data_IF_831574017473
#
_entry.id   IF_831574017473
#
_cell.length_a   1.000
_cell.length_b   1.000
_cell.length_c   1.000
_cell.angle_alpha   90.00
_cell.angle_beta   90.00
_cell.angle_gamma   90.00
#
_symmetry.space_group_name_H-M   'P 1'
#
loop_
_entity.id
_entity.type
_entity.pdbx_description
1 polymer ?
#
# COMPACT_ATOMS: atom_id res chain seq x y z
N UNK A 1 -19.69 -14.51 1.69
CA UNK A 1 -18.79 -14.70 0.69
C UNK A 1 -19.04 -13.62 -0.52
N UNK A 2 -18.17 -13.83 -0.90
CA UNK A 2 -17.83 -13.35 -2.33
C UNK A 2 -17.51 -13.67 -3.95
N UNK A 3 -17.99 -13.32 -4.88
CA UNK A 3 -17.63 -13.83 -6.10
C UNK A 3 -17.29 -12.66 -6.97
N UNK A 4 -15.63 -12.99 -7.41
CA UNK A 4 -15.07 -11.84 -8.46
C UNK A 4 -15.12 -12.63 -9.94
N UNK A 5 -15.50 -12.19 -10.91
CA UNK A 5 -15.35 -12.18 -12.51
C UNK A 5 -15.05 -11.49 -13.17
N UNK A 6 -14.14 -12.35 -14.26
CA UNK A 6 -13.37 -11.06 -15.19
C UNK A 6 -13.83 -11.81 -16.81
N UNK A 7 -14.28 -10.33 -17.50
CA UNK A 7 -14.61 -10.77 -18.31
C UNK A 7 -14.23 -9.92 -19.38
N UNK A 8 -14.00 -10.52 -20.70
CA UNK A 8 -13.16 -9.87 -21.80
C UNK A 8 -14.59 -10.00 -23.42
N UNK A 9 -15.07 -8.90 -23.45
CA UNK A 9 -15.66 -9.04 -24.55
C UNK A 9 -15.09 -8.11 -25.68
N UNK A 10 -15.36 -8.91 -27.16
CA UNK A 10 -15.39 -8.46 -28.48
C UNK A 10 -16.22 -7.23 -28.47
N UNK A 11 -16.48 -6.68 -29.45
CA UNK A 11 -17.09 -5.42 -29.63
C UNK A 11 -18.52 -6.03 -30.45
N UNK A 12 -18.43 -7.03 -31.05
CA UNK A 12 -19.99 -7.45 -31.65
C UNK A 12 -20.52 -7.84 -30.44
N UNK A 13 -20.20 -9.16 -29.22
CA UNK A 13 -20.51 -9.61 -28.46
C UNK A 13 -20.78 -8.82 -27.57
N UNK A 14 -20.19 -7.45 -27.17
CA UNK A 14 -20.81 -6.49 -26.05
C UNK A 14 -21.86 -5.83 -26.40
N UNK A 15 -22.15 -5.66 -28.01
CA UNK A 15 -23.07 -5.19 -28.51
C UNK A 15 -24.76 -5.96 -28.37
N UNK A 16 -24.22 -7.30 -29.08
CA UNK A 16 -25.35 -8.19 -28.64
C UNK A 16 -25.79 -8.07 -27.53
N UNK A 17 -24.83 -8.35 -26.36
CA UNK A 17 -25.38 -8.61 -24.13
C UNK A 17 -25.76 -7.28 -24.19
N UNK A 18 -25.31 -6.30 -24.76
CA UNK A 18 -26.66 -5.19 -24.46
C UNK A 18 -27.51 -4.73 -25.36
N UNK A 19 -28.12 -5.07 -26.51
CA UNK A 19 -29.16 -5.51 -27.06
C UNK A 19 -30.05 -6.48 -26.31
N UNK A 20 -29.78 -7.34 -26.15
CA UNK A 20 -30.60 -8.30 -25.02
C UNK A 20 -31.01 -7.74 -24.22
N UNK A 21 -30.53 -7.13 -23.44
CA UNK A 21 -30.46 -6.01 -22.23
C UNK A 21 -31.47 -5.61 -22.19
N UNK A 22 -31.57 -4.79 -23.22
CA UNK A 22 -32.11 -3.27 -23.46
C UNK A 22 -33.33 -3.98 -24.16
N UNK A 23 -33.81 -4.72 -24.85
CA UNK A 23 -34.64 -5.28 -25.06
C UNK A 23 -35.76 -6.18 -24.25
N UNK A 24 -35.23 -6.36 -23.05
CA UNK A 24 -35.63 -6.75 -21.90
C UNK A 24 -36.29 -5.39 -20.96
N UNK A 25 -35.09 -4.62 -20.87
CA UNK A 25 -35.37 -3.67 -19.70
C UNK A 25 -35.21 -2.34 -20.69
N UNK A 26 -36.39 -1.83 -21.41
CA UNK A 26 -35.83 -0.42 -21.91
C UNK A 26 -35.63 0.68 -21.00
N UNK A 27 -34.60 1.59 -21.64
CA UNK A 27 -34.46 2.47 -20.50
C UNK A 27 -34.61 3.98 -21.52
N UNK A 28 -35.64 3.70 -21.97
CA UNK A 28 -35.66 5.36 -23.17
C UNK A 28 -35.41 6.99 -22.18
N UNK A 29 -35.17 7.17 -21.11
CA UNK A 29 -35.01 8.34 -20.28
C UNK A 29 -33.46 8.20 -20.06
N UNK A 30 -32.24 6.85 -19.90
CA UNK A 30 -31.02 7.02 -19.90
C UNK A 30 -30.93 7.03 -18.49
N UNK A 31 -32.05 6.63 -17.50
CA UNK A 31 -31.86 6.48 -16.28
C UNK A 31 -30.69 5.12 -15.61
N UNK A 32 -30.20 4.52 -16.65
CA UNK A 32 -29.31 3.20 -15.99
C UNK A 32 -27.89 4.26 -15.74
N UNK A 33 -27.79 4.91 -15.63
CA UNK A 33 -26.51 5.78 -15.50
C UNK A 33 -26.71 6.57 -13.98
N UNK A 34 -28.20 6.38 -13.43
CA UNK A 34 -28.66 6.73 -12.16
C UNK A 34 -28.54 5.41 -11.44
N UNK A 35 -27.99 5.94 -10.11
CA UNK A 35 -27.56 4.65 -9.32
C UNK A 35 -26.89 3.63 -9.38
N UNK A 36 -26.04 3.87 -10.43
CA UNK A 36 -24.67 2.51 -10.86
C UNK A 36 -23.77 3.08 -10.02
N UNK A 37 -23.05 2.16 -9.05
CA UNK A 37 -22.16 2.34 -7.90
C UNK A 37 -20.90 2.70 -8.47
N UNK A 38 -20.03 3.47 -7.85
CA UNK A 38 -18.69 3.54 -8.09
C UNK A 38 -17.35 3.74 -6.87
N UNK A 39 -16.67 3.80 -6.82
CA UNK A 39 -15.97 3.95 -5.60
C UNK A 39 -15.38 5.36 -5.43
N UNK A 40 -16.07 5.70 -4.14
CA UNK A 40 -15.52 7.06 -4.16
C UNK A 40 -14.33 6.89 -3.29
N UNK A 41 -13.57 6.51 -2.56
CA UNK A 41 -12.30 6.12 -2.31
C UNK A 41 -11.02 6.75 -3.38
N UNK A 42 -11.50 6.47 -4.52
CA UNK A 42 -10.58 7.16 -5.84
C UNK A 42 -11.14 8.68 -6.13
N UNK A 43 -9.96 9.49 -6.39
CA UNK A 43 -9.91 10.58 -7.03
C UNK A 43 -10.85 10.37 -8.09
N UNK A 44 -11.55 11.97 -8.39
CA UNK A 44 -12.92 11.75 -9.55
C UNK A 44 -12.32 11.38 -11.01
N UNK A 45 -11.21 11.93 -11.31
CA UNK A 45 -10.72 11.17 -12.77
C UNK A 45 -10.34 9.69 -12.53
N UNK A 46 -9.74 9.02 -11.51
CA UNK A 46 -9.08 7.97 -11.40
C UNK A 46 -10.31 7.00 -11.40
N UNK A 47 -11.50 7.16 -11.04
CA UNK A 47 -13.00 6.43 -11.08
C UNK A 47 -13.06 6.40 -12.22
N UNK A 48 -14.27 4.95 -12.80
CA UNK A 48 -15.20 4.44 -13.50
C UNK A 48 -15.79 6.09 -14.00
N UNK A 49 -15.56 6.38 -15.77
CA UNK A 49 -16.39 6.92 -15.96
C UNK A 49 -17.56 6.71 -16.68
N UNK A 50 -18.65 7.34 -16.12
CA UNK A 50 -20.13 6.56 -16.03
C UNK A 50 -20.84 7.06 -17.94
N UNK A 51 -19.82 6.65 -18.80
CA UNK A 51 -20.53 6.55 -20.57
C UNK A 51 -21.47 5.59 -20.30
N UNK A 52 -22.55 6.19 -21.32
CA UNK A 52 -23.61 5.29 -21.89
C UNK A 52 -23.49 3.73 -22.16
N UNK A 53 -22.81 3.61 -22.91
CA UNK A 53 -22.22 2.10 -23.34
C UNK A 53 -21.72 1.39 -22.25
N UNK A 54 -20.68 1.82 -21.24
CA UNK A 54 -20.06 1.15 -20.63
C UNK A 54 -21.00 0.45 -19.31
N UNK A 55 -21.92 1.99 -19.13
CA UNK A 55 -22.93 1.38 -17.67
C UNK A 55 -23.64 0.45 -18.06
N UNK A 56 -24.42 0.61 -19.69
CA UNK A 56 -25.21 -0.61 -20.50
C UNK A 56 -24.38 -2.02 -20.43
N UNK A 57 -23.36 -1.92 -20.48
CA UNK A 57 -22.70 -3.22 -20.58
C UNK A 57 -22.60 -3.74 -19.47
N UNK A 58 -21.95 -3.06 -18.01
CA UNK A 58 -21.93 -3.33 -16.84
C UNK A 58 -22.85 -3.77 -16.57
N UNK A 59 -24.24 -3.43 -16.39
CA UNK A 59 -25.69 -3.61 -16.10
C UNK A 59 -26.24 -4.97 -16.44
N UNK A 60 -26.17 -4.98 -18.51
CA UNK A 60 -26.22 -5.80 -19.00
C UNK A 60 -25.17 -7.42 -18.55
N UNK A 61 -23.76 -7.39 -18.35
CA UNK A 61 -23.27 -8.05 -17.42
C UNK A 61 -24.14 -8.78 -16.38
N UNK A 62 -24.32 -7.93 -15.51
CA UNK A 62 -24.96 -8.23 -14.21
C UNK A 62 -26.59 -8.97 -14.37
N UNK A 63 -27.26 -8.24 -15.24
CA UNK A 63 -27.81 -9.13 -15.44
C UNK A 63 -28.29 -10.48 -15.98
N UNK A 64 -27.09 -10.65 -16.88
CA UNK A 64 -26.91 -12.04 -17.41
C UNK A 64 -26.47 -13.08 -16.29
N UNK A 65 -26.06 -12.48 -15.41
CA UNK A 65 -25.13 -13.30 -14.53
C UNK A 65 -26.60 -13.48 -13.52
N UNK A 66 -26.90 -12.71 -12.88
CA UNK A 66 -28.16 -12.83 -12.42
C UNK A 66 -29.43 -14.08 -12.71
N UNK A 67 -29.84 -13.76 -13.62
CA UNK A 67 -30.37 -14.99 -14.45
C UNK A 67 -29.94 -16.28 -14.47
N UNK A 68 -28.81 -16.20 -14.71
CA UNK A 68 -27.95 -18.15 -14.17
C UNK A 68 -28.43 -18.18 -13.27
N UNK A 69 -28.59 -17.79 -12.01
CA UNK A 69 -29.05 -17.90 -10.65
C UNK A 69 -30.26 -17.91 -9.95
N UNK A 70 -30.73 -19.80 -9.93
CA UNK A 70 -32.49 -19.33 -9.12
C UNK A 70 -32.03 -18.85 -8.19
N UNK A 71 -33.97 -17.84 -8.07
CA UNK A 71 -33.43 -16.95 -6.98
C UNK A 71 -33.71 -17.62 -5.26
N UNK A 72 -34.32 -19.16 -5.95
CA UNK A 72 -34.85 -20.51 -4.89
C UNK A 72 -33.37 -20.54 -4.00
N UNK A 73 -32.13 -20.58 -4.24
CA UNK A 73 -30.52 -20.97 -4.27
C UNK A 73 -30.29 -19.65 -3.01
N UNK A 74 -30.15 -18.56 -3.84
CA UNK A 74 -29.41 -17.27 -3.39
C UNK A 74 -29.61 -15.82 -4.51
N UNK A 75 -29.52 -14.55 -4.25
CA UNK A 75 -30.17 -13.60 -4.58
C UNK A 75 -28.82 -12.93 -5.25
N UNK A 76 -28.64 -12.08 -6.27
CA UNK A 76 -27.49 -11.04 -6.46
C UNK A 76 -28.62 -9.65 -6.68
N UNK A 77 -27.97 -8.93 -5.60
CA UNK A 77 -28.74 -7.38 -5.78
C UNK A 77 -27.66 -6.65 -6.10
N UNK A 78 -28.44 -5.63 -7.36
CA UNK A 78 -27.40 -4.21 -7.37
C UNK A 78 -27.49 -3.28 -6.27
N UNK A 79 -27.02 -3.47 -4.86
CA UNK A 79 -27.05 -2.87 -3.73
C UNK A 79 -25.21 -2.36 -3.46
N UNK A 80 -25.43 -1.01 -3.71
CA UNK A 80 -24.21 0.02 -3.24
C UNK A 80 -23.07 -0.69 -2.55
N UNK A 81 -23.70 -1.69 -1.37
CA UNK A 81 -22.97 -2.51 -0.29
C UNK A 81 -22.05 -4.01 -0.64
N UNK A 82 -23.26 -3.99 -1.76
CA UNK A 82 -22.95 -5.74 -2.27
C UNK A 82 -22.51 -6.13 -3.52
N UNK A 83 -22.59 -5.12 -4.45
CA UNK A 83 -22.18 -5.36 -5.79
C UNK A 83 -21.41 -4.10 -6.45
N UNK A 84 -20.10 -4.39 -7.50
CA UNK A 84 -19.53 -3.26 -8.28
C UNK A 84 -18.91 -4.20 -9.39
N UNK A 85 -19.58 -3.61 -10.67
CA UNK A 85 -18.96 -3.72 -11.68
C UNK A 85 -18.19 -2.72 -12.59
N UNK A 86 -16.82 -2.67 -13.13
CA UNK A 86 -15.63 -1.87 -13.66
C UNK A 86 -15.76 -2.16 -15.00
N UNK A 87 -16.03 -1.36 -15.76
CA UNK A 87 -15.57 -1.74 -16.88
C UNK A 87 -14.66 -0.91 -17.47
N UNK A 88 -13.45 -1.90 -17.83
CA UNK A 88 -12.32 -1.07 -18.75
C UNK A 88 -12.45 -0.96 -20.03
N UNK A 89 -12.37 0.18 -20.45
CA UNK A 89 -13.58 0.76 -22.40
C UNK A 89 -11.88 1.73 -23.22
N UNK A 90 -12.43 1.88 -24.24
CA UNK A 90 -11.82 3.12 -24.84
C UNK A 90 -11.75 4.74 -23.75
N UNK A 91 -12.80 4.47 -23.04
CA UNK A 91 -12.82 5.86 -22.23
C UNK A 91 -12.41 5.36 -20.77
N UNK A 92 -12.46 4.45 -20.45
CA UNK A 92 -12.33 3.89 -19.41
C UNK A 92 -10.84 3.70 -19.14
N UNK A 93 -9.88 4.05 -18.79
CA UNK A 93 -8.78 3.40 -18.26
C UNK A 93 -7.89 2.76 -17.46
N UNK A 94 -8.98 3.03 -16.54
CA UNK A 94 -8.55 1.82 -15.15
C UNK A 94 -9.53 0.90 -14.99
N UNK A 95 -8.74 -0.38 -14.56
CA UNK A 95 -10.00 -1.37 -13.76
C UNK A 95 -9.65 -1.19 -12.37
N UNK A 96 -11.16 -1.08 -11.66
CA UNK A 96 -11.19 -1.31 -10.43
C UNK A 96 -12.06 -1.87 -9.65
N UNK A 97 -11.34 -2.74 -8.45
CA UNK A 97 -12.20 -4.25 -8.02
C UNK A 97 -12.05 -3.79 -6.60
N UNK A 98 -12.39 -4.53 -5.85
CA UNK A 98 -12.06 -5.04 -4.13
C UNK A 98 -12.12 -6.16 -4.00
N UNK A 99 -10.95 -7.05 -3.55
CA UNK A 99 -10.76 -8.45 -3.37
C UNK A 99 -10.08 -8.25 -1.59
N UNK A 100 -10.26 -9.38 -0.99
CA UNK A 100 -9.75 -9.19 0.49
C UNK A 100 -10.00 -8.05 1.23
N UNK A 101 -10.39 -7.11 1.05
CA UNK A 101 -10.41 -5.96 1.99
C UNK A 101 -9.72 -4.49 1.45
N UNK A 102 -8.78 -5.00 -0.10
CA UNK A 102 -8.21 -4.38 -0.38
C UNK A 102 -9.00 -3.48 -1.49
N UNK A 103 -8.89 -2.23 -1.94
CA UNK A 103 -9.41 -1.61 -3.23
C UNK A 103 -7.96 -1.56 -4.17
N UNK A 104 -8.29 -1.92 -5.38
CA UNK A 104 -7.32 -2.13 -5.85
C UNK A 104 -8.10 -1.29 -7.45
N UNK A 105 -6.79 -0.07 -7.79
CA UNK A 105 -6.86 0.13 -9.52
C UNK A 105 -5.53 -0.09 -10.40
N UNK A 106 -6.13 -1.02 -11.45
CA UNK A 106 -4.88 -1.44 -12.08
C UNK A 106 -5.19 -0.89 -13.37
N UNK A 107 -3.55 0.36 -14.06
CA UNK A 107 -3.81 0.94 -14.87
C UNK A 107 -2.41 0.44 -16.07
N UNK A 108 -2.92 0.28 -17.44
CA UNK A 108 -1.62 -0.33 -18.47
C UNK A 108 -0.81 1.26 -18.46
N UNK A 109 0.19 0.95 -18.59
CA UNK A 109 1.45 1.91 -18.69
C UNK A 109 1.19 2.41 -20.36
N UNK A 110 0.35 1.76 -21.32
CA UNK A 110 0.10 2.04 -22.80
C UNK A 110 -0.83 2.91 -22.59
N UNK A 111 -1.92 3.16 -21.47
CA UNK A 111 -2.65 4.59 -21.12
C UNK A 111 -2.47 5.35 -20.54
N UNK A 112 -1.29 5.34 -19.33
CA UNK A 112 -0.73 6.01 -19.01
C UNK A 112 -0.01 7.43 -19.58
N UNK A 113 0.89 7.30 -20.85
CA UNK A 113 0.45 8.56 -21.42
C UNK A 113 -0.41 9.17 -21.91
N UNK A 114 -1.36 8.99 -22.30
CA UNK A 114 -2.95 9.27 -22.90
C UNK A 114 -3.29 10.38 -21.39
N UNK A 115 -3.15 9.94 -20.39
CA UNK A 115 -3.36 10.05 -19.37
C UNK A 115 -3.16 11.76 -19.19
N UNK A 116 -1.82 11.90 -18.93
CA UNK A 116 -1.18 12.98 -19.11
C UNK A 116 -0.85 13.58 -20.23
N UNK A 117 -1.21 13.74 -21.66
CA UNK A 117 -1.51 14.77 -22.57
C UNK A 117 -3.34 14.97 -22.08
N UNK A 118 -4.23 14.19 -21.77
CA UNK A 118 -5.38 14.69 -21.48
C UNK A 118 -5.73 15.85 -20.36
N UNK A 119 -4.46 15.79 -19.52
CA UNK A 119 -4.81 16.65 -18.55
C UNK A 119 -4.03 17.97 -18.72
N UNK A 120 -2.89 18.19 -19.58
CA UNK A 120 -2.15 18.88 -20.43
C UNK A 120 -3.67 19.89 -21.64
N UNK A 121 -3.79 19.13 -22.51
CA UNK A 121 -4.81 19.96 -23.07
C UNK A 121 -6.18 20.63 -22.03
N UNK A 122 -6.36 19.58 -21.10
CA UNK A 122 -7.67 20.44 -20.33
C UNK A 122 -7.40 21.10 -19.44
N UNK A 123 -6.20 21.39 -18.67
CA UNK A 123 -5.15 22.52 -18.46
C UNK A 123 -5.14 23.73 -18.87
N UNK A 124 -4.95 23.53 -20.42
CA UNK A 124 -4.35 24.62 -21.09
C UNK A 124 -6.22 25.02 -21.76
N UNK A 125 -6.92 24.37 -21.97
CA UNK A 125 -8.16 24.72 -22.50
C UNK A 125 -8.59 26.03 -21.00
N UNK A 126 -8.63 25.35 -19.85
CA UNK A 126 -9.08 25.61 -18.99
C UNK A 126 -8.69 27.25 -18.07
N UNK A 127 -7.01 27.62 -18.79
CA UNK A 127 -6.48 28.90 -18.77
C UNK A 127 -6.68 29.67 -20.42
N UNK A 128 -6.50 29.34 -21.63
CA UNK A 128 -7.10 29.44 -21.94
C UNK A 128 -8.61 30.36 -22.37
N UNK A 129 -9.70 29.58 -22.03
CA UNK A 129 -10.92 29.75 -21.94
C UNK A 129 -11.06 31.32 -21.19
N UNK A 130 -10.21 32.47 -20.62
CA UNK A 130 -10.28 33.57 -20.43
C UNK A 130 -9.90 34.97 -20.95
N UNK A 131 -10.09 35.09 -21.98
CA UNK A 131 -8.57 35.94 -22.81
C UNK A 131 -9.84 35.94 -24.57
N UNK A 132 -9.86 37.07 -24.93
CA UNK A 132 -10.25 37.67 -26.27
C UNK A 132 -10.86 37.05 -27.38
N UNK A 133 -12.64 37.16 -27.81
CA UNK A 133 -13.16 36.81 -28.82
C UNK A 133 -12.29 38.08 -29.67
N UNK A 134 -11.88 38.02 -30.74
CA UNK A 134 -11.30 38.91 -31.93
C UNK A 134 -9.88 38.68 -32.43
N UNK A 135 -9.73 38.00 -33.52
CA UNK A 135 -8.47 38.52 -34.42
C UNK A 135 -8.86 37.62 -35.74
N UNK A 136 -8.46 37.56 -36.96
CA UNK A 136 -8.46 37.34 -38.39
C UNK A 136 -7.05 35.96 -38.09
N UNK A 137 -7.99 35.26 -38.93
CA UNK A 137 -6.59 34.24 -40.00
C UNK A 137 -5.47 34.36 -40.91
N UNK A 138 -4.84 34.49 -40.31
CA UNK A 138 -3.56 34.33 -41.20
C UNK A 138 -1.87 33.53 -40.93
N UNK A 139 -2.19 32.69 -42.29
CA UNK A 139 -0.84 31.89 -42.16
C UNK A 139 0.27 32.13 -42.19
N UNK A 140 1.28 31.67 -41.14
CA UNK A 140 3.17 31.85 -41.61
C UNK A 140 3.55 30.10 -40.43
N UNK A 141 4.13 29.46 -41.12
CA UNK A 141 5.71 28.13 -40.97
C UNK A 141 5.62 28.64 -39.29
N UNK A 142 5.80 27.41 -38.89
CA UNK A 142 6.73 27.49 -37.25
C UNK A 142 6.84 25.86 -36.96
N UNK A 143 6.72 24.83 -37.96
CA UNK A 143 7.55 23.62 -37.52
C UNK A 143 8.69 23.81 -36.80
N UNK A 144 8.75 22.96 -35.55
CA UNK A 144 9.84 23.03 -35.05
C UNK A 144 10.68 23.91 -34.17
N UNK A 145 10.30 23.80 -32.87
CA UNK A 145 11.05 24.43 -31.52
C UNK A 145 10.32 24.19 -30.15
N UNK A 146 9.52 23.59 -29.98
CA UNK A 146 9.01 22.92 -28.79
C UNK A 146 8.72 21.46 -28.12
N UNK A 147 9.68 20.32 -28.18
CA UNK A 147 10.27 19.57 -27.74
C UNK A 147 10.60 19.62 -26.24
N UNK A 148 10.07 20.75 -25.27
CA UNK A 148 10.46 20.68 -24.04
C UNK A 148 10.44 18.98 -23.76
N UNK A 149 11.79 18.41 -22.97
CA UNK A 149 11.46 17.61 -22.24
C UNK A 149 10.59 17.56 -20.79
N UNK A 150 9.51 17.49 -20.33
CA UNK A 150 8.99 17.37 -19.60
C UNK A 150 9.22 16.00 -18.32
N UNK A 151 10.18 16.00 -17.64
CA UNK A 151 10.42 15.14 -17.13
C UNK A 151 9.38 15.05 -15.71
N UNK A 152 8.40 14.28 -16.27
CA UNK A 152 7.43 14.00 -15.37
C UNK A 152 8.45 13.37 -14.03
N UNK A 153 8.76 13.64 -13.00
CA UNK A 153 9.43 13.24 -12.37
C UNK A 153 8.02 11.89 -11.67
N UNK A 154 7.84 10.87 -11.81
CA UNK A 154 7.70 9.82 -11.13
C UNK A 154 7.99 8.99 -10.07
N UNK A 155 7.46 9.89 -8.58
CA UNK A 155 8.28 9.81 -7.53
C UNK A 155 7.69 8.40 -7.13
N UNK A 156 7.73 7.54 -6.99
CA UNK A 156 7.59 6.09 -7.14
C UNK A 156 6.77 6.08 -6.18
N UNK A 157 5.38 6.18 -6.18
CA UNK A 157 4.93 5.64 -4.56
C UNK A 157 4.87 4.62 -4.10
N UNK A 158 5.06 4.54 -3.02
CA UNK A 158 5.74 3.13 -1.95
C UNK A 158 4.97 2.16 -2.50
N UNK A 159 3.54 2.36 -2.58
CA UNK A 159 2.35 1.64 -2.32
C UNK A 159 1.79 1.00 -3.88
N UNK A 160 2.72 1.11 -4.66
CA UNK A 160 2.32 0.75 -6.16
C UNK A 160 2.99 -0.22 -6.52
N UNK A 161 2.29 -1.60 -6.82
CA UNK A 161 2.73 -2.77 -7.54
C UNK A 161 2.88 -2.40 -8.69
N UNK A 162 4.10 -3.40 -9.25
CA UNK A 162 4.54 -2.96 -10.76
C UNK A 162 4.40 -4.77 -10.99
N UNK A 163 3.26 -4.31 -11.88
CA UNK A 163 2.94 -5.61 -12.63
C UNK A 163 3.74 -5.85 -13.97
N UNK A 164 4.28 -7.24 -13.64
CA UNK A 164 5.23 -7.86 -14.84
C UNK A 164 4.31 -9.14 -15.83
N UNK A 165 4.71 -8.69 -16.83
CA UNK A 165 4.13 -9.78 -17.94
C UNK A 165 5.03 -10.81 -17.85
N UNK A 166 4.79 -12.12 -18.26
CA UNK A 166 5.05 -13.37 -17.56
C UNK A 166 6.16 -14.01 -18.36
N UNK A 167 5.70 -13.29 -20.43
CA UNK A 167 6.19 -13.97 -21.67
C UNK A 167 7.51 -13.00 -21.44
N UNK A 168 6.95 -11.67 -21.55
CA UNK A 168 8.51 -10.68 -22.06
C UNK A 168 9.30 -9.72 -20.56
N UNK A 169 8.64 -10.42 -19.86
CA UNK A 169 9.45 -9.53 -18.32
C UNK A 169 9.34 -8.31 -18.35
N UNK A 170 8.67 -7.07 -19.21
CA UNK A 170 8.19 -6.21 -18.88
C UNK A 170 7.14 -6.03 -17.73
N UNK A 171 7.08 -4.77 -17.23
CA UNK A 171 6.15 -3.96 -16.57
C UNK A 171 4.96 -3.34 -17.56
N UNK A 172 3.89 -4.10 -17.24
CA UNK A 172 3.03 -3.53 -18.18
C UNK A 172 2.01 -2.51 -17.74
N UNK A 173 1.45 -2.88 -16.29
CA UNK A 173 0.79 -1.87 -15.63
C UNK A 173 1.05 -1.87 -13.95
N UNK A 174 0.39 -0.75 -14.20
CA UNK A 174 0.63 -0.51 -12.69
C UNK A 174 -0.73 -0.92 -11.93
N UNK A 175 -0.20 -1.14 -10.48
CA UNK A 175 -1.48 -1.71 -9.29
C UNK A 175 -1.21 -0.55 -8.14
N UNK A 176 -2.33 0.35 -8.28
CA UNK A 176 -2.48 0.94 -6.54
C UNK A 176 -3.42 0.33 -5.75
N UNK A 177 -3.19 0.58 -4.12
CA UNK A 177 -3.84 -0.53 -3.49
C UNK A 177 -4.60 0.63 -2.91
N UNK A 178 -5.71 0.49 -1.78
CA UNK A 178 -6.22 1.58 -0.90
C UNK A 178 -6.87 0.14 0.52
N UNK A 179 -7.05 0.77 1.38
CA UNK A 179 -7.52 -0.19 2.37
C UNK A 179 -9.14 0.23 2.14
N UNK A 180 -10.55 -0.88 1.88
CA UNK A 180 -11.82 -0.67 1.87
C UNK A 180 -11.72 0.41 3.18
N UNK A 181 -13.63 1.18 3.08
CA UNK A 181 -13.55 1.43 3.70
C UNK A 181 -14.46 0.40 5.63
N UNK A 182 -15.06 -0.49 4.71
CA UNK A 182 -15.27 -1.84 5.24
C UNK A 182 -14.20 -2.06 6.60
N UNK A 183 -13.02 -2.28 5.93
CA UNK A 183 -11.84 -2.97 6.88
C UNK A 183 -11.58 -1.58 7.85
N UNK A 184 -11.43 -0.35 7.66
CA UNK A 184 -11.42 0.73 8.34
C UNK A 184 -12.22 0.93 9.69
N UNK A 185 -13.51 0.60 9.25
CA UNK A 185 -14.56 0.59 9.92
C UNK A 185 -14.78 -0.59 10.99
N UNK A 186 -14.43 -1.38 10.47
CA UNK A 186 -14.08 -2.80 11.50
C UNK A 186 -12.74 -2.79 12.12
N UNK A 187 -12.10 -1.99 11.88
CA UNK A 187 -10.88 -1.85 13.17
C UNK A 187 -11.28 -0.55 13.94
N UNK A 188 -11.86 0.46 13.43
CA UNK A 188 -11.94 1.24 14.54
C UNK A 188 -13.31 0.78 15.50
N UNK A 189 -14.09 -0.08 15.37
CA UNK A 189 -15.14 -0.65 16.17
C UNK A 189 -14.21 -1.55 16.80
N UNK A 190 -13.18 -2.47 16.93
CA UNK A 190 -12.73 -3.08 17.37
C UNK A 190 -11.60 -2.22 18.61
N UNK A 191 -11.41 -1.24 17.57
CA UNK A 191 -10.60 -0.42 19.04
C UNK A 191 -12.10 0.76 20.02
N UNK A 192 -12.94 0.79 19.42
CA UNK A 192 -14.15 0.64 20.56
C UNK A 192 -14.87 -0.09 21.48
N UNK A 193 -14.70 -1.50 20.76
CA UNK A 193 -14.97 -2.46 21.72
C UNK A 193 -14.00 -2.60 22.92
N UNK A 194 -12.35 -2.10 22.15
CA UNK A 194 -11.23 -2.52 23.78
C UNK A 194 -11.45 -1.45 24.49
N UNK A 195 -11.95 -0.18 24.15
CA UNK A 195 -12.01 0.98 25.35
C UNK A 195 -13.61 0.74 25.88
N UNK A 196 -14.65 0.46 25.77
CA UNK A 196 -15.91 -0.53 26.32
C UNK A 196 -15.69 -1.09 27.74
N UNK A 197 -14.66 -2.05 26.75
CA UNK A 197 -14.18 -3.46 27.55
C UNK A 197 -13.45 -3.29 28.89
N UNK A 198 -12.72 -1.87 29.00
CA UNK A 198 -10.97 -1.40 29.81
C UNK A 198 -11.59 -0.45 31.27
N UNK A 199 -12.66 -1.20 31.34
CA UNK A 199 -13.30 -0.53 32.97
C UNK A 199 -12.37 -0.25 33.85
N UNK A 200 -11.97 -1.52 34.55
CA UNK A 200 -11.10 -1.86 35.51
C UNK A 200 -10.36 -2.92 35.29
N UNK A 201 -9.59 -2.82 33.83
CA UNK A 201 -8.34 -3.47 33.70
C UNK A 201 -7.02 -2.85 33.75
N UNK A 202 -5.75 -3.58 33.97
CA UNK A 202 -4.69 -3.05 33.71
C UNK A 202 -4.35 -2.13 32.59
N UNK A 203 -3.50 -1.06 32.83
CA UNK A 203 -3.01 -0.42 31.54
C UNK A 203 -2.39 -1.07 30.75
N UNK A 204 -1.26 -2.47 31.06
CA UNK A 204 -0.59 -3.08 30.43
C UNK A 204 -1.60 -4.07 29.33
N UNK A 205 -3.08 -4.70 30.10
CA UNK A 205 -3.74 -5.08 29.03
C UNK A 205 -4.53 -4.49 27.85
N UNK A 206 -4.91 -2.96 28.19
CA UNK A 206 -4.85 -2.18 27.64
C UNK A 206 -4.21 -2.07 26.07
N UNK A 207 -3.34 -1.46 26.43
CA UNK A 207 -1.49 -2.08 25.64
C UNK A 207 -1.11 -2.99 24.94
N UNK A 208 -1.48 -4.41 25.25
CA UNK A 208 -1.37 -5.43 24.58
C UNK A 208 -2.81 -5.33 23.38
N UNK A 209 -3.88 -5.18 23.65
CA UNK A 209 -4.78 -5.42 23.05
C UNK A 209 -4.59 -4.67 21.74
N UNK A 210 -4.61 -2.93 22.10
CA UNK A 210 -4.08 -2.67 20.98
C UNK A 210 -2.85 -2.83 19.89
N UNK A 211 -1.85 -3.12 20.59
CA UNK A 211 -0.90 -3.84 19.69
C UNK A 211 -1.01 -4.68 19.09
N UNK A 212 -1.65 -6.03 19.81
CA UNK A 212 -2.13 -6.92 18.85
C UNK A 212 -3.47 -6.50 17.88
N UNK A 213 -4.02 -5.37 17.94
CA UNK A 213 -5.18 -5.30 16.95
C UNK A 213 -4.25 -4.05 15.80
N UNK A 214 -3.54 -3.49 16.06
CA UNK A 214 -2.60 -2.60 15.11
C UNK A 214 -1.79 -3.38 14.21
N UNK A 215 -1.36 -4.53 14.65
CA UNK A 215 0.19 -5.54 14.30
C UNK A 215 -0.88 -6.14 13.19
N UNK A 216 -2.47 -6.54 13.57
CA UNK A 216 -3.09 -7.17 12.71
C UNK A 216 -3.48 -6.77 11.37
N UNK A 217 -3.75 -5.17 11.72
CA UNK A 217 -3.63 -4.33 10.77
C UNK A 217 -2.64 -4.04 9.70
N UNK A 218 -1.66 -3.71 10.43
CA UNK A 218 -0.47 -3.31 9.55
C UNK A 218 0.01 -4.47 8.98
N UNK A 219 0.54 -5.45 9.46
CA UNK A 219 0.92 -6.69 8.81
C UNK A 219 -0.13 -7.57 7.68
N UNK A 220 -1.39 -6.91 8.04
CA UNK A 220 -2.26 -7.55 6.70
C UNK A 220 -2.48 -6.70 5.65
N UNK A 221 -2.88 -5.18 6.03
CA UNK A 221 -2.43 -3.98 4.70
C UNK A 221 -1.28 -3.35 4.33
N UNK A 222 -0.49 -3.50 5.05
CA UNK A 222 0.88 -3.15 4.70
C UNK A 222 1.58 -1.80 4.16
N UNK A 223 1.66 -2.09 3.13
CA UNK A 223 1.95 -0.61 1.74
C UNK A 223 0.53 0.44 1.57
N UNK A 224 -0.45 -0.66 1.83
CA UNK A 224 -1.74 0.18 1.17
C UNK A 224 -2.09 1.41 2.08
N UNK A 225 -1.99 0.87 3.41
CA UNK A 225 -1.78 1.68 4.78
C UNK A 225 -1.32 3.49 4.12
N UNK A 226 -0.15 3.45 3.50
CA UNK A 226 0.15 4.57 3.07
C UNK A 226 0.09 5.23 2.22
N UNK A 227 -1.02 4.58 1.67
CA UNK A 227 -2.22 5.72 0.75
C UNK A 227 -3.20 5.72 0.52
N UNK A 228 -3.37 5.28 1.94
CA UNK A 228 -4.90 5.64 2.69
C UNK A 228 -5.11 7.07 3.41
N UNK A 229 -4.68 8.18 3.47
CA UNK A 229 -4.92 8.85 4.31
C UNK A 229 -5.79 8.84 5.28
N UNK A 230 -7.13 8.57 5.57
CA UNK A 230 -7.92 8.20 6.01
C UNK A 230 -8.06 7.43 7.10
N UNK A 231 -7.49 6.46 6.59
CA UNK A 231 -6.82 5.06 8.16
C UNK A 231 -5.69 5.67 8.60
N UNK A 232 -4.67 7.03 7.80
CA UNK A 232 -3.79 7.47 8.59
C UNK A 232 -4.20 8.40 10.02
N UNK A 233 -5.29 9.06 9.68
CA UNK A 233 -6.26 10.38 10.14
C UNK A 233 -6.52 9.46 11.60
N UNK A 234 -7.90 7.99 10.91
CA UNK A 234 -7.94 6.77 11.99
C UNK A 234 -7.28 6.27 13.08
N UNK A 235 -6.17 6.47 12.85
CA UNK A 235 -4.73 5.35 13.70
C UNK A 235 -4.61 6.46 14.65
N UNK A 236 -3.89 7.61 14.65
CA UNK A 236 -3.75 8.24 14.82
C UNK A 236 -5.00 9.01 16.38
N UNK A 237 -5.78 9.40 16.27
CA UNK A 237 -7.47 9.38 16.55
C UNK A 237 -7.29 8.41 17.47
N UNK A 238 -6.98 6.34 17.21
CA UNK A 238 -7.40 5.65 18.05
C UNK A 238 -6.29 5.74 18.94
N UNK A 239 -4.95 5.83 18.42
CA UNK A 239 -3.57 5.60 18.80
C UNK A 239 -3.93 7.10 20.23
N UNK A 240 -4.38 8.37 19.90
CA UNK A 240 -4.92 9.42 21.03
C UNK A 240 -5.62 8.60 22.02
N UNK A 241 -6.91 8.25 21.67
CA UNK A 241 -8.00 7.36 22.29
C UNK A 241 -7.71 6.69 23.53
N UNK A 242 -6.93 5.61 23.01
CA UNK A 242 -6.00 4.41 23.85
C UNK A 242 -5.46 5.21 24.88
N UNK A 243 -4.32 6.17 24.48
CA UNK A 243 -3.30 6.89 25.26
C UNK A 243 -4.69 7.42 26.80
N UNK A 244 -5.52 8.32 25.74
CA UNK A 244 -6.62 8.96 27.07
C UNK A 244 -6.92 8.37 27.85
N UNK A 245 -7.57 6.97 27.37
CA UNK A 245 -7.94 6.19 28.36
C UNK A 245 -7.11 5.63 29.67
N UNK A 246 -5.82 5.37 29.10
CA UNK A 246 -5.07 4.97 30.48
C UNK A 246 -4.64 6.45 30.88
N UNK A 247 -4.81 7.71 30.77
CA UNK A 247 -4.44 8.58 31.62
C UNK A 247 -5.82 9.02 32.00
N UNK A 248 -7.24 8.94 32.16
CA UNK A 248 -8.08 8.77 32.76
C UNK A 248 -8.09 7.31 33.78
N UNK A 249 -7.22 6.69 33.58
CA UNK A 249 -7.19 5.97 34.65
C UNK A 249 -6.36 6.05 35.87
N UNK A 250 -5.64 7.39 35.81
CA UNK A 250 -4.55 7.61 36.45
C UNK A 250 -5.03 9.40 37.26
N UNK A 251 -6.52 9.32 36.83
CA UNK A 251 -7.09 10.76 36.98
C UNK A 251 -6.52 11.94 36.67
N UNK A 252 -6.33 11.84 35.58
CA UNK A 252 -5.32 12.67 34.93
C UNK A 252 -5.67 13.25 33.52
N UNK A 253 -5.05 13.96 32.74
CA UNK A 253 -5.22 14.07 31.02
C UNK A 253 -4.05 15.44 30.90
N UNK A 254 -3.07 15.67 32.11
CA UNK A 254 -2.36 16.77 31.47
C UNK A 254 -1.14 15.62 30.92
N UNK A 255 -0.76 16.62 29.93
CA UNK A 255 0.43 16.19 28.73
C UNK A 255 1.34 16.59 29.25
N UNK A 256 2.39 17.14 30.46
CA UNK A 256 3.36 17.07 31.00
C UNK A 256 3.61 16.11 31.84
N UNK A 257 2.64 14.91 32.65
CA UNK A 257 2.46 13.89 33.05
C UNK A 257 2.83 12.80 32.55
N UNK A 258 2.33 12.86 31.14
CA UNK A 258 2.15 11.56 30.29
C UNK A 258 3.21 12.01 29.09
N UNK A 259 4.73 12.18 29.19
CA UNK A 259 5.45 12.01 28.16
C UNK A 259 5.53 10.57 27.69
N UNK A 260 5.81 10.97 26.13
CA UNK A 260 5.64 9.25 24.92
C UNK A 260 5.89 7.92 25.97
N UNK A 261 7.65 8.61 26.16
CA UNK A 261 8.22 7.06 27.82
C UNK A 261 6.95 6.30 28.02
N UNK A 262 6.00 7.19 28.55
CA UNK A 262 5.26 5.98 29.69
C UNK A 262 4.60 5.58 28.95
N UNK A 263 4.40 5.68 27.91
CA UNK A 263 3.40 4.72 26.94
C UNK A 263 4.52 3.85 25.75
N UNK A 264 5.78 4.33 25.71
CA UNK A 264 6.09 3.63 24.53
C UNK A 264 7.79 2.77 24.73
N UNK A 265 7.58 2.86 26.17
CA UNK A 265 8.79 2.34 26.57
C UNK A 265 8.54 0.53 26.98
N UNK A 266 9.78 -0.14 26.43
CA UNK A 266 9.03 -1.12 26.72
C UNK A 266 9.04 -1.74 28.45
N UNK A 267 8.15 -3.23 28.42
CA UNK A 267 7.84 -3.77 29.38
C UNK A 267 8.82 -3.92 30.67
N UNK A 268 9.99 -4.74 29.64
CA UNK A 268 11.05 -5.21 30.69
C UNK A 268 11.59 -3.66 31.14
N UNK A 269 11.52 -2.71 30.93
CA UNK A 269 12.02 -1.55 31.07
C UNK A 269 11.05 -0.46 31.84
N UNK A 270 10.05 -0.86 32.44
CA UNK A 270 9.00 -0.83 33.21
C UNK A 270 7.71 0.17 32.54
N UNK A 271 7.93 0.13 31.50
CA UNK A 271 6.95 0.63 30.10
C UNK A 271 5.47 0.21 29.65
N UNK A 272 4.81 0.54 28.85
CA UNK A 272 3.55 -0.39 28.66
C UNK A 272 3.40 -0.96 27.50
N UNK A 273 5.41 -0.46 26.25
CA UNK A 273 4.97 -1.41 25.51
C UNK A 273 4.42 -1.33 24.34
N UNK A 274 3.77 0.27 24.09
CA UNK A 274 2.64 0.76 23.25
C UNK A 274 3.26 0.54 22.06
N UNK A 275 2.59 0.34 20.92
CA UNK A 275 3.69 0.46 19.32
C UNK A 275 2.62 1.54 18.95
N UNK A 276 3.57 2.68 18.32
CA UNK A 276 3.79 3.80 17.42
C UNK A 276 3.37 3.45 16.39
N UNK A 277 1.73 3.88 16.02
CA UNK A 277 1.89 4.80 14.09
C UNK A 277 1.17 5.90 14.17
N UNK A 278 0.76 6.68 14.84
CA UNK A 278 0.32 7.44 15.35
C UNK A 278 1.54 9.10 15.40
N UNK A 279 2.43 8.69 15.16
CA UNK A 279 3.53 10.00 15.28
C UNK A 279 3.95 10.01 13.54
N UNK A 280 3.59 10.30 13.10
CA UNK A 280 3.56 10.65 11.43
C UNK A 280 3.49 11.83 10.88
N UNK A 281 3.95 12.26 9.93
CA UNK A 281 3.33 13.47 9.17
C UNK A 281 2.49 12.37 8.01
N UNK A 282 1.44 13.49 8.42
CA UNK A 282 0.07 13.05 7.30
C UNK A 282 0.29 13.43 5.89
N UNK A 283 0.62 13.37 4.71
CA UNK A 283 0.22 13.96 4.02
C UNK A 283 -0.89 14.44 3.39
N UNK A 284 -0.86 16.10 3.54
CA UNK A 284 -1.96 17.21 3.04
C UNK A 284 -2.08 17.92 1.57
N UNK A 285 -2.95 17.51 0.91
CA UNK A 285 -2.72 18.84 -0.09
C UNK A 285 -4.00 19.44 -0.38
N UNK A 286 -4.30 20.64 -1.32
CA UNK A 286 -5.08 21.21 -1.57
C UNK A 286 -6.69 20.72 -1.58
N UNK A 287 -7.45 20.19 -0.55
CA UNK A 287 -9.01 19.60 -0.40
C UNK A 287 -9.61 20.03 -1.65
N UNK A 288 -9.51 21.05 -2.56
CA UNK A 288 -10.34 20.99 -3.93
C UNK A 288 -9.91 19.86 -5.11
N UNK A 289 -8.63 20.19 -5.16
CA UNK A 289 -7.49 19.81 -6.33
C UNK A 289 -7.40 18.06 -5.79
N UNK A 290 -7.32 17.50 -4.19
CA UNK A 290 -7.64 15.90 -4.32
C UNK A 290 -8.47 15.27 -4.42
N UNK A 291 -9.81 15.88 -4.70
CA UNK A 291 -11.09 15.42 -5.42
C UNK A 291 -10.64 14.83 -6.41
N UNK A 292 -10.26 15.47 -7.35
CA UNK A 292 -10.15 15.58 -8.75
C UNK A 292 -8.91 15.04 -8.96
N UNK A 293 -8.18 14.96 -8.74
CA UNK A 293 -6.38 14.15 -9.64
C UNK A 293 -5.88 13.46 -8.90
N UNK A 294 -5.27 12.32 -8.73
CA UNK A 294 -3.85 11.95 -8.19
C UNK A 294 -2.67 12.13 -7.98
N UNK A 295 -2.51 13.59 -8.91
CA UNK A 295 -1.22 13.91 -8.72
C UNK A 295 -1.10 15.12 -7.68
N UNK A 296 -2.04 15.38 -7.00
CA UNK A 296 -1.98 16.19 -6.25
C UNK A 296 -0.12 16.11 -5.60
N UNK A 297 0.60 16.72 -6.23
CA UNK A 297 1.86 17.01 -4.92
C UNK A 297 1.18 17.07 -3.56
N UNK A 298 2.10 16.23 -2.54
CA UNK A 298 2.25 16.64 -1.33
C UNK A 298 2.35 17.85 -0.97
N UNK A 299 1.63 19.00 -1.06
CA UNK A 299 2.07 20.63 -0.94
C UNK A 299 2.17 21.07 0.66
N UNK A 300 1.66 20.25 1.61
CA UNK A 300 2.15 20.30 3.03
C UNK A 300 2.06 18.92 3.93
N UNK A 301 2.32 19.33 5.19
CA UNK A 301 2.68 18.04 5.90
C UNK A 301 1.92 18.44 7.29
N UNK A 302 0.47 17.48 7.90
CA UNK A 302 0.18 17.55 8.78
C UNK A 302 0.77 17.07 10.04
N UNK A 303 1.15 17.26 10.90
CA UNK A 303 1.42 16.36 12.54
C UNK A 303 0.57 15.62 12.81
N UNK A 304 0.63 14.59 12.77
CA UNK A 304 -0.08 13.76 13.53
C UNK A 304 -0.58 13.56 15.35
N UNK A 305 0.85 13.16 16.09
CA UNK A 305 0.69 13.35 17.40
C UNK A 305 2.06 14.20 17.59
N UNK A 306 1.66 14.87 18.89
CA UNK A 306 2.70 15.84 18.75
C UNK A 306 3.60 15.10 19.63
N UNK A 307 4.84 15.50 19.54
CA UNK A 307 6.57 15.16 20.45
C UNK A 307 7.29 16.14 21.06
N UNK A 308 8.60 16.33 21.96
CA UNK A 308 9.27 17.44 21.79
C UNK A 308 9.84 17.08 20.59
N UNK A 309 10.38 18.02 20.17
CA UNK A 309 11.75 18.46 19.27
C UNK A 309 12.88 17.56 18.71
N UNK A 310 13.19 16.97 19.81
CA UNK A 310 13.90 15.95 20.01
C UNK A 310 13.91 14.60 19.45
N UNK A 311 12.99 14.10 19.99
CA UNK A 311 12.19 13.17 20.48
C UNK A 311 11.71 12.13 19.27
N UNK A 312 12.44 11.08 18.57
CA UNK A 312 11.77 10.88 17.13
C UNK A 312 11.52 9.16 17.91
N UNK A 313 9.91 9.29 17.67
CA UNK A 313 9.46 8.18 17.99
C UNK A 313 9.58 7.05 16.82
N UNK A 314 9.60 5.83 16.57
CA UNK A 314 9.67 4.80 15.46
C UNK A 314 8.37 4.74 15.16
N UNK A 315 8.51 4.94 14.01
CA UNK A 315 6.76 4.49 13.18
C UNK A 315 6.57 2.55 13.00
N UNK A 316 5.83 1.67 13.16
CA UNK A 316 5.71 0.50 12.81
C UNK A 316 5.85 -0.03 11.47
N UNK A 317 5.44 0.87 10.69
CA UNK A 317 5.45 0.76 9.16
C UNK A 317 6.68 0.24 8.88
N UNK A 318 7.86 0.75 9.23
CA UNK A 318 9.49 1.18 8.78
C UNK A 318 9.82 -0.81 8.91
N UNK A 319 9.01 -1.52 9.88
CA UNK A 319 10.18 -2.51 10.17
C UNK A 319 8.97 -3.81 9.88
N UNK A 320 7.84 -3.15 9.04
CA UNK A 320 7.52 -4.22 8.33
C UNK A 320 7.46 -3.86 6.68
N UNK A 321 8.35 -5.38 6.21
CA UNK A 321 8.45 -5.01 4.78
C UNK A 321 7.23 -5.45 4.21
N UNK A 322 7.22 -4.64 2.74
CA UNK A 322 6.01 -4.97 1.61
C UNK A 322 5.61 -5.92 1.01
N UNK A 323 4.66 -6.18 1.14
CA UNK A 323 4.09 -7.40 0.53
C UNK A 323 4.74 -8.04 -0.79
N UNK A 324 4.86 -6.72 -2.25
CA UNK A 324 5.91 -6.41 -3.43
C UNK A 324 6.82 -7.35 -2.87
N UNK A 325 7.84 -6.56 -1.89
CA UNK A 325 9.01 -6.82 -1.62
C UNK A 325 8.75 -8.49 -0.99
N UNK A 326 8.06 -9.19 -0.25
CA UNK A 326 8.14 -10.08 0.19
C UNK A 326 7.62 -11.45 -0.64
N UNK A 327 6.78 -11.28 -1.68
CA UNK A 327 6.70 -12.01 -2.66
C UNK A 327 7.48 -12.28 -4.09
N UNK A 328 8.33 -11.14 -4.26
CA UNK A 328 9.44 -11.16 -4.45
C UNK A 328 11.19 -12.02 -4.23
N UNK A 329 11.28 -11.55 -3.25
CA UNK A 329 11.86 -12.32 -2.44
C UNK A 329 11.68 -14.33 -1.87
N UNK A 330 10.08 -14.46 -1.75
CA UNK A 330 9.82 -15.70 -1.88
C UNK A 330 9.58 -16.41 -3.23
N UNK A 331 9.79 -15.64 -4.34
CA UNK A 331 10.42 -16.46 -5.27
C UNK A 331 11.27 -17.04 -5.82
N UNK A 332 12.48 -15.89 -5.25
CA UNK A 332 13.96 -15.91 -5.11
C UNK A 332 14.33 -16.82 -4.35
N UNK A 333 13.62 -16.83 -3.22
CA UNK A 333 14.49 -18.06 -2.03
C UNK A 333 13.66 -19.23 -2.42
N UNK A 334 12.35 -19.62 -2.55
CA UNK A 334 12.29 -20.82 -2.54
C UNK A 334 13.00 -21.40 -3.82
N UNK A 335 13.38 -20.95 -5.58
CA UNK A 335 13.59 -21.23 -6.23
C UNK A 335 15.19 -21.46 -5.71
N UNK A 336 16.07 -20.80 -4.94
CA UNK A 336 16.95 -21.05 -4.47
C UNK A 336 17.56 -22.29 -3.40
N UNK A 337 15.97 -22.38 -2.94
CA UNK A 337 16.00 -23.32 -1.39
C UNK A 337 15.71 -24.55 -2.65
N UNK A 338 14.65 -25.07 -3.86
CA UNK A 338 14.91 -25.96 -4.83
C UNK A 338 15.93 -26.50 -5.40
N UNK A 339 16.64 -25.41 -5.64
CA UNK A 339 18.10 -25.97 -6.55
C UNK A 339 19.38 -26.59 -5.44
N UNK A 340 19.46 -25.69 -4.38
CA UNK A 340 20.25 -26.35 -3.08
C UNK A 340 19.92 -27.69 -2.60
N UNK A 341 18.08 -28.12 -2.61
CA UNK A 341 17.48 -29.10 -2.66
C UNK A 341 18.12 -30.09 -3.34
N UNK A 342 18.10 -29.78 -4.68
CA UNK A 342 18.48 -30.62 -5.45
C UNK A 342 20.35 -31.17 -5.70
N UNK A 343 20.82 -30.46 -5.63
CA UNK A 343 22.59 -30.42 -5.58
C UNK A 343 22.77 -30.97 -4.36
N UNK A 344 22.05 -30.69 -2.90
CA UNK A 344 22.22 -32.16 -2.31
C UNK A 344 21.87 -33.68 -1.90
N UNK A 345 20.87 -33.42 -2.56
CA UNK A 345 20.59 -34.72 -3.50
C UNK A 345 21.14 -35.65 -4.36
N UNK A 346 22.01 -35.21 -5.34
CA UNK A 346 22.95 -35.60 -6.48
C UNK A 346 24.55 -35.65 -5.51
N UNK A 347 24.13 -34.61 -4.82
CA UNK A 347 25.36 -35.16 -3.72
C UNK A 347 25.22 -36.42 -2.59
N UNK A 348 24.32 -37.12 -2.66
CA UNK A 348 23.58 -37.85 -1.31
C UNK A 348 23.66 -37.58 0.04
N UNK A 349 23.80 -35.90 0.22
CA UNK A 349 23.59 -35.22 1.54
C UNK A 349 22.14 -34.93 2.30
N UNK A 350 21.91 -34.44 3.02
CA UNK A 350 20.69 -33.94 3.58
C UNK A 350 21.30 -32.64 3.99
N UNK A 351 19.96 -31.76 3.70
CA UNK A 351 20.34 -30.17 4.10
C UNK A 351 20.22 -30.27 4.76
N UNK A 352 20.93 -29.03 5.61
CA UNK A 352 21.20 -28.54 6.57
C UNK A 352 20.56 -27.38 7.07
N UNK A 353 20.54 -26.52 8.35
CA UNK A 353 20.02 -25.34 8.98
C UNK A 353 21.51 -24.59 8.02
N UNK A 354 22.64 -25.03 8.07
CA UNK A 354 24.08 -24.01 7.84
C UNK A 354 23.63 -23.59 6.35
N UNK A 355 23.32 -24.51 5.78
CA UNK A 355 22.81 -24.08 4.01
C UNK A 355 22.19 -23.05 3.73
N UNK A 356 20.98 -22.81 5.04
CA UNK A 356 19.99 -22.40 4.95
C UNK A 356 19.50 -21.02 5.61
N UNK A 357 21.02 -20.65 6.79
CA UNK A 357 21.09 -19.22 7.77
C UNK A 357 20.77 -18.38 7.24
N UNK A 358 20.83 -17.61 6.00
CA UNK A 358 20.61 -16.55 4.88
C UNK A 358 19.25 -16.19 4.64
N UNK A 359 18.65 -17.30 4.65
CA UNK A 359 16.98 -17.27 4.11
C UNK A 359 15.89 -18.03 5.26
N UNK A 360 16.66 -18.29 6.54
CA UNK A 360 16.00 -18.80 7.63
C UNK A 360 14.38 -18.21 7.63
N UNK A 361 14.31 -16.50 7.97
CA UNK A 361 13.21 -15.83 8.15
C UNK A 361 12.37 -15.48 6.86
N UNK A 362 12.88 -16.07 5.97
CA UNK A 362 12.55 -15.41 4.36
C UNK A 362 11.60 -16.22 3.54
N UNK A 363 10.55 -15.72 2.57
CA UNK A 363 9.67 -17.11 1.74
C UNK A 363 8.35 -16.40 2.38
N UNK A 364 7.38 -16.89 1.80
CA UNK A 364 5.85 -17.39 1.42
C UNK A 364 5.61 -18.56 1.13
N UNK A 365 5.59 -19.40 1.65
CA UNK A 365 5.56 -20.05 3.36
C UNK A 365 7.48 -19.54 3.57
N UNK A 366 7.23 -19.51 4.95
CA UNK A 366 8.50 -19.08 5.11
C UNK A 366 9.59 -20.02 5.56
N UNK A 367 10.78 -20.34 5.25
CA UNK A 367 11.95 -21.52 4.76
C UNK A 367 11.47 -22.49 6.01
N UNK A 368 11.93 -21.79 7.23
CA UNK A 368 12.19 -22.24 8.34
C UNK A 368 10.72 -23.32 9.30
N UNK A 369 9.95 -23.03 8.19
CA UNK A 369 8.79 -23.93 8.96
C UNK A 369 8.98 -25.37 8.53
N UNK A 370 9.90 -25.57 7.66
CA UNK A 370 9.98 -27.34 7.35
C UNK A 370 11.25 -27.45 8.60
N UNK A 371 11.52 -26.89 9.26
CA UNK A 371 12.13 -27.48 10.11
C UNK A 371 11.63 -27.81 11.32
N UNK A 372 9.91 -27.54 11.57
CA UNK A 372 9.20 -27.76 12.45
C UNK A 372 9.23 -29.16 12.99
N UNK A 373 8.98 -29.55 14.37
CA UNK A 373 9.00 -30.72 15.04
C UNK A 373 7.57 -31.38 14.89
N UNK A 374 6.60 -30.89 14.71
CA UNK A 374 5.47 -31.01 14.29
C UNK A 374 4.87 -31.18 12.74
N UNK A 375 6.07 -30.81 12.07
CA UNK A 375 5.46 -30.79 10.51
C UNK A 375 4.84 -32.50 9.80
N UNK A 376 5.21 -33.12 10.59
CA UNK A 376 4.34 -35.03 9.57
C UNK A 376 3.20 -34.38 10.02
N UNK A 377 2.57 -34.17 11.06
CA UNK A 377 1.05 -34.12 11.40
C UNK A 377 0.48 -32.53 10.98
N UNK A 378 1.22 -31.62 10.62
CA UNK A 378 1.19 -30.78 9.82
C UNK A 378 0.51 -31.44 8.57
N UNK A 379 0.86 -31.92 7.74
CA UNK A 379 0.63 -32.76 6.35
C UNK A 379 -0.61 -32.94 5.98
N UNK A 380 -1.50 -33.43 7.37
CA UNK A 380 -2.54 -33.93 7.10
C UNK A 380 -3.63 -32.92 7.57
N UNK A 381 -3.08 -31.61 8.15
CA UNK A 381 -4.03 -30.33 8.28
C UNK A 381 -4.71 -29.63 7.53
N UNK A 382 -5.30 -30.00 6.59
CA UNK A 382 -5.59 -29.28 5.30
C UNK A 382 -6.95 -28.58 5.43
N UNK A 383 -6.94 -27.47 4.51
CA UNK A 383 -8.59 -26.63 5.23
C UNK A 383 -8.60 -25.79 5.92
N UNK A 384 -7.17 -25.39 6.38
CA UNK A 384 -6.75 -24.91 7.85
C UNK A 384 -7.50 -23.44 8.14
N UNK A 385 -6.92 -22.25 6.68
CA UNK A 385 -7.63 -21.24 6.25
C UNK A 385 -8.76 -21.32 6.28
N UNK A 386 -9.86 -22.16 6.03
CA UNK A 386 -11.30 -22.10 6.05
C UNK A 386 -11.77 -22.04 7.26
N UNK A 387 -11.52 -23.05 8.02
CA UNK A 387 -11.39 -23.62 9.40
C UNK A 387 -11.05 -22.06 10.67
N UNK A 388 -10.11 -21.48 10.04
CA UNK A 388 -9.54 -19.96 10.44
C UNK A 388 -10.43 -19.41 10.56
N UNK A 389 -10.70 -19.14 9.21
CA UNK A 389 -11.93 -18.04 9.29
C UNK A 389 -13.23 -18.34 10.11
N UNK A 390 -13.79 -19.60 9.79
CA UNK A 390 -15.33 -19.57 10.37
C UNK A 390 -15.01 -19.91 12.00
N UNK A 391 -13.92 -19.87 12.57
CA UNK A 391 -14.33 -19.74 13.99
C UNK A 391 -14.91 -18.56 14.48
N UNK A 392 -15.01 -17.54 13.71
CA UNK A 392 -16.16 -16.13 14.08
C UNK A 392 -17.09 -16.83 14.72
N UNK A 393 -18.02 -17.59 14.24
CA UNK A 393 -19.02 -17.75 14.09
C UNK A 393 -19.15 -19.21 15.56
N UNK A 394 -17.59 -19.83 15.79
CA UNK A 394 -17.66 -20.42 16.84
C UNK A 394 -17.40 -19.60 18.49
N UNK A 395 -16.49 -19.05 17.94
CA UNK A 395 -15.57 -18.61 19.38
C UNK A 395 -15.47 -16.71 19.46
N UNK A 396 -16.41 -16.53 20.54
CA UNK A 396 -16.54 -14.99 20.97
C UNK A 396 -15.48 -14.28 20.49
N UNK A 397 -14.37 -14.89 20.70
CA UNK A 397 -13.44 -13.91 21.07
C UNK A 397 -12.53 -13.36 19.62
N UNK A 398 -12.55 -12.64 18.87
CA UNK A 398 -12.50 -12.01 17.79
C UNK A 398 -10.93 -12.28 17.55
N UNK A 399 -10.24 -12.86 16.57
CA UNK A 399 -8.86 -13.08 16.29
C UNK A 399 -8.92 -12.23 15.05
N UNK A 400 -7.38 -10.90 15.32
CA UNK A 400 -7.26 -10.40 14.10
C UNK A 400 -6.34 -10.80 13.22
N UNK A 401 -5.70 -12.11 13.75
CA UNK A 401 -4.82 -12.88 12.59
C UNK A 401 -5.50 -14.48 11.95
N UNK A 402 -7.17 -13.54 11.53
CA UNK A 402 -8.04 -14.87 10.79
C UNK A 402 -7.24 -15.69 9.68
N UNK A 403 -6.67 -14.93 8.78
CA UNK A 403 -6.01 -15.10 7.49
C UNK A 403 -4.56 -15.57 7.55
N UNK A 404 -3.74 -15.62 8.78
CA UNK A 404 -2.24 -16.45 8.84
C UNK A 404 -2.33 -17.68 9.96
N UNK A 405 -1.60 -18.67 9.94
CA UNK A 405 -1.39 -19.54 10.74
C UNK A 405 0.32 -19.90 11.14
N UNK A 406 0.62 -19.49 12.21
CA UNK A 406 2.03 -19.36 12.22
C UNK A 406 3.07 -20.83 12.23
N UNK A 407 2.10 -21.68 12.50
CA UNK A 407 2.63 -23.53 12.18
C UNK A 407 2.52 -23.38 10.81
N UNK A 408 1.82 -22.98 9.98
CA UNK A 408 1.90 -23.23 8.14
C UNK A 408 2.68 -21.98 7.87
N UNK A 409 2.07 -20.74 7.99
CA UNK A 409 3.01 -19.62 6.78
C UNK A 409 4.37 -19.34 8.07
N UNK A 410 4.75 -19.78 9.04
CA UNK A 410 5.86 -19.01 9.61
C UNK A 410 5.11 -17.88 10.41
N UNK A 411 6.49 -17.32 10.99
CA UNK A 411 6.41 -15.78 11.35
C UNK A 411 6.38 -14.59 10.57
N UNK A 412 5.30 -14.10 9.99
CA UNK A 412 5.74 -13.35 9.00
C UNK A 412 6.00 -12.06 8.93
N UNK A 413 6.41 -11.25 10.51
CA UNK A 413 6.64 -10.47 10.83
C UNK A 413 7.81 -10.16 11.89
N UNK A 414 8.70 -9.40 12.00
CA UNK A 414 9.72 -9.10 13.08
C UNK A 414 9.85 -7.78 13.86
N UNK A 415 9.46 -7.72 14.80
CA UNK A 415 9.51 -6.25 15.35
C UNK A 415 10.59 -6.21 16.50
N UNK A 416 12.10 -7.04 16.29
CA UNK A 416 13.05 -6.94 17.04
C UNK A 416 13.68 -5.26 17.58
N UNK A 417 13.89 -5.36 16.41
CA UNK A 417 14.75 -4.23 15.75
C UNK A 417 13.64 -2.91 16.09
N UNK A 418 12.08 -2.57 16.06
CA UNK A 418 11.66 -2.08 16.44
C UNK A 418 11.41 -1.56 18.21
N UNK A 419 11.90 -2.70 18.63
CA UNK A 419 12.01 -2.24 20.21
C UNK A 419 13.44 -1.46 20.89
N UNK A 420 14.06 -2.12 20.27
CA UNK A 420 15.89 -1.51 20.05
C UNK A 420 15.84 -0.23 19.65
N UNK A 421 15.30 0.09 18.49
CA UNK A 421 15.02 1.72 18.34
C UNK A 421 14.28 2.38 18.87
N UNK A 422 13.44 1.98 19.18
CA UNK A 422 12.37 2.56 20.60
C UNK A 422 13.15 3.04 21.75
N UNK A 423 14.17 2.02 22.33
CA UNK A 423 14.69 2.72 23.39
C UNK A 423 15.81 3.66 22.89
N UNK A 424 16.34 3.63 21.76
CA UNK A 424 17.24 4.63 21.24
C UNK A 424 16.30 5.82 21.37
N UNK A 425 14.96 5.89 20.89
CA UNK A 425 14.41 7.07 19.74
C UNK A 425 13.93 8.10 21.61
N UNK A 426 13.29 7.19 22.17
CA UNK A 426 12.44 7.51 23.64
C UNK A 426 14.04 8.36 24.61
N UNK A 427 15.06 7.22 24.73
CA UNK A 427 16.18 7.63 25.79
C UNK A 427 16.81 9.24 25.38
N UNK A 428 16.37 9.97 24.08
CA UNK A 428 17.14 11.25 23.92
C UNK A 428 18.61 11.49 23.41
N UNK A 429 19.07 9.94 23.19
CA UNK A 429 20.46 9.50 22.99
C UNK A 429 21.06 10.09 21.76
N UNK A 430 21.27 11.16 21.40
CA UNK A 430 22.10 11.61 20.17
C UNK A 430 23.11 11.23 20.07
N UNK A 431 23.03 9.98 19.38
CA UNK A 431 24.12 9.80 18.48
C UNK A 431 23.77 7.79 18.05
N UNK A 432 23.81 7.93 16.87
CA UNK A 432 23.01 6.91 16.41
C UNK A 432 22.62 7.07 14.53
N UNK A 433 22.32 8.58 14.21
CA UNK A 433 21.99 8.90 13.47
C UNK A 433 23.37 9.58 12.67
N UNK A 434 23.99 8.67 12.31
CA UNK A 434 24.85 8.89 10.79
C UNK A 434 25.19 7.38 10.37
N UNK A 435 24.91 6.13 10.74
CA UNK A 435 25.05 4.91 9.91
C UNK A 435 23.95 4.45 8.79
N UNK A 436 23.66 5.69 8.32
CA UNK A 436 22.42 5.20 6.52
C UNK A 436 22.41 5.96 6.15
N UNK A 437 23.51 7.06 5.97
CA UNK A 437 23.88 8.02 4.69
C UNK A 437 25.39 8.03 3.63
N UNK A 438 25.35 6.67 3.65
CA UNK A 438 26.64 6.64 2.64
C UNK A 438 25.77 5.57 1.81
N UNK A 439 25.82 5.67 0.58
CA UNK A 439 25.20 5.07 -0.30
C UNK A 439 24.78 4.71 -1.47
N UNK A 440 24.27 6.13 -2.23
CA UNK A 440 23.99 6.82 -3.18
C UNK A 440 24.38 8.28 -3.44
N UNK A 441 25.35 8.47 -4.10
CA UNK A 441 25.67 9.83 -4.48
C UNK A 441 27.18 10.11 -5.16
N UNK A 442 27.33 8.99 -5.97
CA UNK A 442 28.12 9.13 -7.03
C UNK A 442 28.60 9.00 -8.49
N UNK A 443 27.81 10.47 -8.87
CA UNK A 443 27.91 10.62 -10.55
C UNK A 443 28.20 11.79 -11.06
N UNK A 444 28.74 12.48 -11.39
CA UNK A 444 28.86 13.51 -12.02
C UNK A 444 28.59 14.74 -12.42
N UNK A 445 29.55 15.70 -11.74
CA UNK A 445 30.13 16.54 -12.55
C UNK A 445 31.25 17.35 -11.66
N UNK A 446 32.04 17.63 -12.41
CA UNK A 446 32.58 18.86 -13.71
C UNK A 446 34.09 18.85 -13.90
N UNK A 447 34.68 18.34 -14.30
CA UNK A 447 36.04 19.01 -14.68
C UNK A 447 36.17 20.15 -15.91
N UNK A 448 35.68 21.07 -15.67
CA UNK A 448 36.40 21.68 -16.59
C UNK A 448 37.02 23.59 -15.75
N UNK A 449 38.36 23.22 -16.32
CA UNK A 449 39.15 24.33 -16.14
C UNK A 449 40.43 24.54 -16.70
N UNK A 450 40.38 25.43 -17.31
CA UNK A 450 41.09 25.79 -18.29
C UNK A 450 42.39 25.78 -18.37
N UNK A 451 43.37 26.14 -18.90
CA UNK A 451 45.01 26.66 -18.92
C UNK A 451 45.26 27.90 -18.60
N UNK A 452 46.38 28.31 -17.92
CA UNK A 452 47.39 29.52 -17.31
C UNK A 452 48.71 28.07 -16.84
N UNK A 453 50.03 28.48 -17.79
CA UNK A 453 50.96 29.11 -17.73
C UNK A 453 51.55 29.08 -16.93
N UNK A 454 52.75 28.42 -16.46
CA UNK A 454 54.19 28.70 -16.93
C UNK A 454 55.13 29.80 -16.21
N UNK A 455 55.59 29.62 -15.43
CA UNK A 455 57.33 30.03 -15.44
C UNK A 455 57.15 29.81 -13.79
N UNK A 456 58.62 29.53 -13.04
CA UNK A 456 59.92 29.06 -13.94
C UNK A 456 60.71 29.27 -12.81
N UNK A 457 61.95 28.85 -12.99
CA UNK A 457 62.88 28.83 -11.83
C UNK A 457 63.67 27.30 -11.38
N UNK A 458 64.85 26.68 -11.50
CA UNK A 458 65.34 25.85 -11.18
C UNK A 458 66.19 25.98 -10.06
N UNK A 459 66.71 24.68 -9.59
CA UNK A 459 68.67 24.21 -9.01
C UNK A 459 68.26 23.37 -8.30
N UNK A 460 69.08 22.36 -8.45
CA UNK A 460 70.63 21.70 -8.41
C UNK A 460 71.09 20.83 -7.70
N UNK A 461 71.41 19.91 -7.93
CA UNK A 461 72.68 19.23 -7.97
C UNK A 461 72.65 18.05 -6.26
N UNK A 462 73.39 17.21 -6.81
CA UNK A 462 74.18 16.36 -5.70
C UNK A 462 73.51 15.42 -4.63
N UNK A 463 74.03 14.38 -4.59
CA UNK A 463 74.65 13.02 -4.78
C UNK A 463 75.13 12.29 -3.30
N UNK A 464 75.09 10.79 -3.73
CA UNK A 464 76.35 10.60 -3.02
C UNK A 464 75.63 9.41 -1.28
N UNK A 465 75.63 8.57 -1.27
CA UNK A 465 76.32 7.41 -0.62
C UNK A 465 76.83 7.32 0.91
N UNK A 466 76.49 6.51 1.55
CA UNK A 466 77.01 5.74 2.48
C UNK A 466 76.52 6.06 4.13
N UNK A 467 76.42 5.14 4.75
CA UNK A 467 75.90 4.29 5.99
C UNK A 467 75.36 3.02 6.57
#
# INVERSE_FOLDING_TARGET
DKIWILFKFNNDESKDLIQKFLTENPDPNNENVVGYNNKACWPRDCRMRKMKHDVNLGRATFWEIQNRIPRSLTSLDWDHYNTFVSVYSKDNPNLLFSIAGFEVRILPKIRQLSYGINMYTSYINDYSGKGNSGANASNTEASNAYEKNVVISSGTKEGTWKLQNEVTKEITAEAYLKVSEKSMKRFENKIRQILMSSGSTTFTKIANKWNTSLIGLMTYFREAVLDTEELLDLLVKCENKIQTRIKIGLNSKMPSRFPPVVFYTPKELGGLGMLSMGHILIPESDLRYMKQTDNGRITHFRAGLSHEEDQLIPNLYRYISTWESEFLESQRVWCEYALKRSECHNQNKKITLEDLEDSWDKGIPRINTLFQKDRHTLAYDKGWRIRQLFKQYQIIKSNPFWWTNQRHDGKLWNLSNYRTDMIQGVDGGGQGADAGRQGVDGGGQGADAGRQGVDGGGQGADAGRQG
#
